data_IF_895440116059
#
_entry.id   IF_895440116059
#
_cell.length_a   1.000
_cell.length_b   1.000
_cell.length_c   1.000
_cell.angle_alpha   90.00
_cell.angle_beta   90.00
_cell.angle_gamma   90.00
#
_symmetry.space_group_name_H-M   'P 1'
#
loop_
_entity.id
_entity.type
_entity.pdbx_description
1 polymer ?
#
# COMPACT_ATOMS: atom_id res chain seq x y z
N UNK A 1 13.61 -22.18 -11.91
CA UNK A 1 14.33 -20.82 -11.25
C UNK A 1 13.00 -19.82 -10.87
N UNK A 2 13.41 -19.09 -9.40
CA UNK A 2 12.28 -18.60 -8.93
C UNK A 2 13.14 -17.19 -9.77
N UNK A 3 12.19 -16.39 -10.37
CA UNK A 3 12.15 -14.80 -10.67
C UNK A 3 12.74 -14.13 -9.39
N UNK A 4 14.37 -13.47 -9.60
CA UNK A 4 14.47 -12.76 -8.75
C UNK A 4 13.49 -11.36 -8.71
N UNK A 5 12.64 -10.84 -7.23
CA UNK A 5 11.98 -10.00 -7.32
C UNK A 5 12.89 -8.95 -6.48
N UNK A 6 12.94 -7.72 -7.13
CA UNK A 6 13.30 -6.57 -6.44
C UNK A 6 12.15 -5.65 -6.07
N UNK A 7 12.41 -4.91 -5.01
CA UNK A 7 11.70 -3.78 -3.89
C UNK A 7 12.58 -3.08 -4.11
N UNK A 8 11.72 -1.79 -4.71
CA UNK A 8 12.47 -0.81 -4.54
C UNK A 8 11.20 0.66 -4.72
N UNK A 9 11.63 2.23 -4.57
CA UNK A 9 10.76 2.92 -4.60
C UNK A 9 10.27 3.49 -6.06
N UNK A 10 9.27 4.15 -6.53
CA UNK A 10 8.60 4.23 -7.57
C UNK A 10 9.25 5.75 -7.52
N UNK A 11 9.61 6.29 -8.21
CA UNK A 11 10.99 7.82 -8.68
C UNK A 11 10.05 8.42 -9.59
N UNK A 12 10.36 7.48 -10.90
CA UNK A 12 9.58 8.20 -12.13
C UNK A 12 8.33 8.20 -12.86
N UNK A 13 7.80 8.90 -13.48
CA UNK A 13 6.19 8.96 -13.74
C UNK A 13 6.26 7.66 -14.58
N UNK A 14 7.07 7.40 -15.26
CA UNK A 14 7.28 5.98 -16.20
C UNK A 14 6.71 5.15 -15.43
N UNK A 15 7.33 4.29 -14.64
CA UNK A 15 7.56 3.70 -13.57
C UNK A 15 5.87 3.48 -12.81
N UNK A 16 5.59 5.30 -12.70
CA UNK A 16 4.08 5.23 -11.56
C UNK A 16 2.96 5.05 -12.56
N UNK A 17 3.18 5.21 -13.93
CA UNK A 17 2.18 4.80 -14.75
C UNK A 17 2.24 3.11 -15.11
N UNK A 18 3.46 2.69 -14.82
CA UNK A 18 3.61 1.07 -15.18
C UNK A 18 2.89 0.29 -13.86
N UNK A 19 2.64 1.25 -12.89
CA UNK A 19 2.27 0.48 -11.21
C UNK A 19 0.47 0.71 -11.80
N UNK A 20 -0.15 1.75 -12.45
CA UNK A 20 -1.56 1.47 -12.67
C UNK A 20 -2.18 0.12 -12.76
N UNK A 21 -1.94 -0.77 -13.80
CA UNK A 21 -2.63 -1.81 -13.59
C UNK A 21 -2.58 -2.67 -12.57
N UNK A 22 -1.89 -2.59 -11.83
CA UNK A 22 -1.58 -3.54 -10.15
C UNK A 22 -2.36 -2.70 -9.14
N UNK A 23 -2.27 -1.37 -9.01
CA UNK A 23 -3.13 -0.57 -8.17
C UNK A 23 -4.32 -0.49 -8.60
N UNK A 24 -5.03 -0.75 -9.80
CA UNK A 24 -6.37 -1.11 -10.02
C UNK A 24 -6.93 -2.23 -9.60
N UNK A 25 -6.25 -3.37 -9.67
CA UNK A 25 -6.66 -5.07 -9.06
C UNK A 25 -6.85 -4.21 -7.49
N UNK A 26 -6.67 -3.39 -7.11
CA UNK A 26 -6.90 -3.03 -5.67
C UNK A 26 -7.84 -2.13 -5.44
N UNK A 27 -7.91 -0.64 -6.03
CA UNK A 27 -8.74 0.19 -6.49
C UNK A 27 -9.60 -0.03 -7.58
N UNK A 28 -10.27 -0.54 -8.18
CA UNK A 28 -11.34 -1.03 -9.18
C UNK A 28 -11.63 0.48 -9.48
N UNK A 29 -12.09 0.90 -8.72
CA UNK A 29 -12.84 2.35 -9.23
C UNK A 29 -12.22 3.67 -9.66
N UNK A 30 -10.56 3.39 -9.87
CA UNK A 30 -9.82 4.09 -10.58
C UNK A 30 -9.93 3.72 -12.10
N UNK A 31 -10.15 5.08 -12.43
CA UNK A 31 -10.51 4.83 -14.05
C UNK A 31 -9.77 4.98 -15.34
N UNK A 32 -8.53 5.92 -15.12
CA UNK A 32 -7.44 6.18 -16.01
C UNK A 32 -6.34 6.11 -15.18
N UNK A 33 -5.26 6.37 -16.11
CA UNK A 33 -3.45 6.45 -15.96
C UNK A 33 -3.27 7.89 -15.30
N UNK A 34 -4.01 8.68 -16.17
CA UNK A 34 -3.50 10.23 -15.99
C UNK A 34 -4.55 11.04 -14.56
N UNK A 35 -5.17 10.56 -14.26
CA UNK A 35 -6.06 10.81 -13.19
C UNK A 35 -5.83 10.22 -12.19
N UNK A 36 -5.01 8.78 -12.24
CA UNK A 36 -4.62 8.48 -11.00
C UNK A 36 -2.47 8.73 -10.75
N UNK A 37 -2.30 9.53 -11.86
CA UNK A 37 -1.02 9.78 -11.72
C UNK A 37 -1.44 11.38 -10.59
N UNK A 38 -1.97 11.83 -11.33
CA UNK A 38 -2.39 13.34 -11.09
C UNK A 38 -2.77 13.58 -8.76
N UNK A 39 -3.57 12.09 -8.76
CA UNK A 39 -3.77 12.14 -7.32
C UNK A 39 -2.46 11.68 -6.64
N UNK A 40 -1.98 10.73 -7.17
CA UNK A 40 -0.54 10.50 -6.55
C UNK A 40 0.30 11.44 -6.56
N UNK A 41 0.30 12.51 -7.42
CA UNK A 41 1.64 13.32 -7.25
C UNK A 41 0.10 14.42 -5.85
N UNK A 42 -0.48 14.38 -6.09
CA UNK A 42 -1.18 15.48 -4.60
C UNK A 42 -1.01 14.54 -3.36
N UNK A 43 -1.14 13.15 -3.58
CA UNK A 43 -0.64 12.44 -1.84
C UNK A 43 1.07 12.45 -1.68
N UNK A 44 1.49 12.77 -2.51
CA UNK A 44 3.41 12.81 -2.27
C UNK A 44 3.74 14.17 -1.83
N UNK A 45 2.56 14.95 -1.57
CA UNK A 45 2.92 16.64 -1.19
C UNK A 45 2.39 15.98 0.09
N UNK A 46 1.81 15.21 0.82
CA UNK A 46 1.72 14.62 2.29
C UNK A 46 2.05 13.65 2.71
N UNK A 47 3.44 13.27 2.01
CA UNK A 47 4.02 12.02 2.60
C UNK A 47 4.18 11.27 1.90
N UNK A 48 3.12 10.66 0.72
CA UNK A 48 3.02 9.29 0.49
C UNK A 48 4.58 9.15 -0.79
N UNK A 49 4.55 7.29 -0.28
CA UNK A 49 6.03 7.41 -1.42
C UNK A 49 5.07 5.54 -1.95
N UNK A 50 5.81 4.99 -2.71
CA UNK A 50 5.18 3.62 -3.00
C UNK A 50 5.94 3.14 -3.57
N UNK A 51 6.19 1.75 -2.23
CA UNK A 51 7.19 0.13 -3.17
C UNK A 51 6.73 -0.13 -4.17
N UNK A 52 7.59 -0.92 -4.83
CA UNK A 52 7.42 -1.34 -6.00
C UNK A 52 7.70 -2.72 -6.21
N UNK A 53 7.37 -3.82 -6.50
CA UNK A 53 7.92 -5.26 -6.58
C UNK A 53 7.93 -5.72 -7.75
N UNK A 54 9.27 -6.01 -8.85
CA UNK A 54 9.79 -6.31 -9.89
C UNK A 54 10.17 -6.93 -10.13
N UNK A 55 9.12 -8.39 -11.06
CA UNK A 55 9.85 -9.50 -11.39
C UNK A 55 9.95 -9.29 -13.33
N UNK A 56 11.02 -9.28 -13.29
CA UNK A 56 11.44 -10.10 -15.26
C UNK A 56 10.49 -8.81 -16.04
N UNK A 57 11.28 -7.29 -15.18
CA UNK A 57 11.11 -6.04 -15.93
C UNK A 57 9.36 -4.97 -15.71
N UNK A 58 8.63 -6.48 -15.45
CA UNK A 58 7.01 -6.03 -14.77
C UNK A 58 6.65 -5.73 -13.29
N UNK A 59 6.02 -4.69 -12.89
CA UNK A 59 5.64 -4.42 -11.60
C UNK A 59 4.31 -5.75 -11.39
N UNK A 60 4.63 -6.50 -10.36
CA UNK A 60 3.89 -7.63 -9.47
C UNK A 60 3.03 -7.04 -8.02
N UNK A 61 3.68 -6.02 -7.58
CA UNK A 61 2.71 -5.84 -6.44
C UNK A 61 3.45 -4.36 -5.92
N UNK A 62 2.41 -4.00 -4.92
CA UNK A 62 3.03 -2.64 -4.88
C UNK A 62 2.72 -2.52 -3.02
N UNK A 63 2.98 -1.62 -2.23
CA UNK A 63 3.08 -0.88 -1.50
C UNK A 63 3.33 0.31 -0.92
N UNK A 64 1.86 1.23 -0.72
CA UNK A 64 1.81 2.78 -0.27
C UNK A 64 1.90 2.79 0.64
N UNK A 65 2.95 3.88 1.18
CA UNK A 65 2.65 4.33 2.75
C UNK A 65 2.81 5.98 2.73
N UNK A 66 2.23 6.13 3.68
CA UNK A 66 2.62 8.05 4.60
C UNK A 66 3.66 7.31 6.10
N UNK A 67 4.64 8.45 5.85
CA UNK A 67 4.74 9.52 7.10
C UNK A 67 3.55 10.13 7.76
N UNK A 68 3.64 9.96 9.19
CA UNK A 68 2.35 10.74 9.36
C UNK A 68 3.51 10.97 11.57
N UNK A 69 2.61 11.79 11.96
CA UNK A 69 2.66 12.09 13.44
C UNK A 69 1.17 12.57 13.58
N UNK A 70 0.89 11.62 15.06
CA UNK A 70 -0.26 11.77 15.89
C UNK A 70 -0.07 11.94 17.83
N UNK A 71 -1.08 12.02 18.03
CA UNK A 71 -1.31 11.56 19.38
C UNK A 71 -1.01 10.85 19.99
N UNK A 72 -1.39 9.71 19.50
CA UNK A 72 -1.77 8.39 19.83
C UNK A 72 -0.57 7.21 19.65
N UNK A 73 0.02 7.68 18.04
CA UNK A 73 1.16 6.72 18.15
C UNK A 73 2.66 7.55 18.05
N UNK A 74 2.79 8.99 17.71
CA UNK A 74 3.54 9.41 17.50
C UNK A 74 4.15 9.67 16.32
N UNK A 75 5.09 9.63 16.00
CA UNK A 75 5.62 9.34 14.25
C UNK A 75 5.49 7.80 14.30
N UNK A 76 5.12 7.60 13.13
CA UNK A 76 4.36 6.28 12.65
C UNK A 76 4.36 6.20 11.20
N UNK A 77 4.47 5.08 10.48
CA UNK A 77 3.83 4.89 8.92
C UNK A 77 2.53 4.23 8.74
N UNK A 78 2.24 4.82 8.37
CA UNK A 78 0.54 4.25 7.60
C UNK A 78 0.40 3.89 6.40
N UNK A 79 0.57 2.56 5.71
CA UNK A 79 -0.01 1.78 5.01
C UNK A 79 -1.13 2.32 4.37
N UNK A 80 -1.09 3.01 3.02
CA UNK A 80 -2.12 3.05 3.04
C UNK A 80 -2.83 1.72 1.59
N UNK A 81 -1.99 1.43 0.85
CA UNK A 81 -2.13 0.51 -0.23
C UNK A 81 -1.35 -0.75 -0.18
N UNK A 82 -1.51 -2.22 0.03
CA UNK A 82 -1.07 -3.25 -0.04
C UNK A 82 -1.24 -4.40 -0.78
N UNK A 83 -0.51 -4.51 -2.19
CA UNK A 83 -1.39 -5.58 -2.97
C UNK A 83 -0.47 -5.90 -3.93
N UNK A 84 -0.87 -7.57 -4.50
CA UNK A 84 0.00 -8.41 -4.97
C UNK A 84 -0.99 -8.77 -6.56
N UNK A 85 -0.40 -8.39 -7.60
CA UNK A 85 -0.96 -8.88 -9.01
C UNK A 85 -1.69 -10.64 -8.36
N UNK A 86 -2.44 -11.00 -8.99
CA UNK A 86 -3.48 -12.20 -8.50
C UNK A 86 -2.45 -13.49 -8.83
N UNK A 87 -1.55 -14.11 -9.91
CA UNK A 87 -1.24 -14.82 -10.64
C UNK A 87 0.08 -14.73 -9.55
N UNK A 88 0.50 -14.21 -8.77
CA UNK A 88 1.16 -14.32 -7.57
C UNK A 88 0.81 -14.28 -6.10
N UNK A 89 -0.76 -14.32 -5.62
CA UNK A 89 -0.96 -14.80 -4.46
C UNK A 89 -1.11 -15.73 -3.85
N UNK A 90 -0.60 -16.08 -2.81
CA UNK A 90 0.06 -16.81 -2.11
C UNK A 90 1.84 -17.20 -2.14
N UNK A 91 2.73 -16.68 -2.87
CA UNK A 91 4.19 -16.49 -3.14
C UNK A 91 4.83 -15.90 -2.44
N UNK A 92 4.68 -15.39 -0.59
CA UNK A 92 4.78 -14.89 -0.02
C UNK A 92 5.43 -13.52 -0.85
N UNK A 93 5.42 -12.82 -1.87
CA UNK A 93 5.30 -11.48 -2.15
C UNK A 93 4.79 -10.14 -0.96
N UNK A 94 3.80 -10.63 -0.59
CA UNK A 94 3.03 -9.75 0.34
C UNK A 94 3.72 -9.85 1.71
N UNK A 95 4.18 -10.49 2.09
CA UNK A 95 4.92 -10.65 3.30
C UNK A 95 6.21 -9.75 2.68
N UNK A 96 7.13 -9.83 1.64
CA UNK A 96 8.27 -9.21 1.47
C UNK A 96 8.06 -7.74 1.10
N UNK A 97 6.85 -7.04 0.56
CA UNK A 97 6.35 -5.96 0.43
C UNK A 97 5.73 -5.27 1.86
N UNK A 98 5.31 -5.83 2.75
CA UNK A 98 4.72 -5.58 4.18
C UNK A 98 6.36 -5.17 5.51
N UNK A 99 7.07 -5.79 4.65
CA UNK A 99 8.81 -6.16 5.56
C UNK A 99 9.12 -4.93 5.06
N UNK A 100 9.00 -4.78 3.55
CA UNK A 100 10.10 -3.40 3.21
C UNK A 100 9.16 -2.09 3.67
N UNK A 101 8.00 -2.39 3.64
CA UNK A 101 7.48 -1.20 4.64
C UNK A 101 7.78 -0.85 5.74
N UNK A 102 7.68 -1.74 6.24
CA UNK A 102 8.09 -1.89 7.97
C UNK A 102 9.53 -0.87 8.28
N UNK A 103 10.42 -2.04 7.25
CA UNK A 103 12.22 -1.29 7.21
C UNK A 103 11.82 0.00 6.67
N UNK A 104 11.01 0.60 6.29
CA UNK A 104 11.55 1.97 6.25
C UNK A 104 11.04 3.23 7.40
N UNK A 105 9.48 2.02 8.22
CA UNK A 105 9.52 2.79 9.55
C UNK A 105 10.24 2.80 10.30
N UNK A 106 10.93 1.75 10.07
CA UNK A 106 12.65 1.62 11.06
C UNK A 106 13.36 2.58 10.78
N UNK A 107 13.61 2.95 9.79
CA UNK A 107 14.87 3.89 8.96
C UNK A 107 14.51 5.14 9.65
N UNK A 108 13.37 5.36 9.52
CA UNK A 108 12.16 6.93 10.06
C UNK A 108 12.35 7.23 11.38
N UNK A 109 12.71 6.17 11.71
CA UNK A 109 12.49 6.12 13.38
C UNK A 109 11.59 6.37 14.25
N UNK A 110 10.25 5.70 13.55
CA UNK A 110 8.95 5.80 13.71
C UNK A 110 8.49 4.60 14.79
N UNK A 111 7.80 4.78 15.84
CA UNK A 111 7.13 4.29 17.05
C UNK A 111 6.68 3.30 16.67
N UNK A 112 5.64 3.41 15.40
CA UNK A 112 4.47 2.37 15.03
C UNK A 112 4.40 2.22 13.50
N UNK A 113 3.83 1.50 13.46
CA UNK A 113 3.18 1.06 12.03
C UNK A 113 1.75 0.37 11.91
N UNK A 114 1.31 1.29 11.24
CA UNK A 114 -0.05 0.90 11.29
C UNK A 114 -0.62 0.67 9.90
N UNK A 115 -1.75 -0.13 9.81
CA UNK A 115 -2.67 -0.19 8.60
C UNK A 115 -4.09 -0.27 8.95
N UNK A 116 -4.81 -0.40 7.72
CA UNK A 116 -6.70 -0.65 8.14
C UNK A 116 -6.58 -1.65 6.76
N UNK A 117 -7.78 -2.42 7.41
CA UNK A 117 -8.14 -3.45 6.56
C UNK A 117 -9.66 -3.37 6.73
N UNK A 118 -10.76 -3.89 5.67
CA UNK A 118 -12.24 -4.02 5.63
C UNK A 118 -12.62 -5.10 6.97
N UNK A 119 -13.90 -4.74 7.42
CA UNK A 119 -14.06 -5.60 8.87
C UNK A 119 -14.51 -7.10 8.03
N UNK A 120 -14.62 -6.83 6.43
CA UNK A 120 -15.63 -8.47 5.79
C UNK A 120 -14.31 -8.80 5.20
N UNK A 121 -12.76 -8.24 5.19
CA UNK A 121 -11.57 -9.26 4.74
C UNK A 121 -11.31 -9.97 5.46
N UNK A 122 -11.34 -10.89 5.55
CA UNK A 122 -11.00 -12.15 6.86
C UNK A 122 -9.77 -12.58 6.28
N UNK A 123 -9.46 -12.49 5.13
CA UNK A 123 -8.30 -13.55 5.07
C UNK A 123 -7.01 -12.30 4.99
N UNK A 124 -7.58 -10.73 4.66
CA UNK A 124 -6.17 -10.10 4.84
C UNK A 124 -6.38 -9.61 6.28
N UNK A 125 -7.11 -9.75 7.15
CA UNK A 125 -7.00 -9.85 8.72
C UNK A 125 -6.35 -11.05 9.66
N UNK A 126 -5.88 -11.90 8.43
CA UNK A 126 -5.35 -13.22 9.27
C UNK A 126 -4.20 -13.19 8.79
N UNK A 127 -3.65 -12.00 7.75
CA UNK A 127 -2.27 -12.11 6.96
C UNK A 127 -1.79 -10.57 8.03
N UNK A 128 -2.72 -9.90 8.15
CA UNK A 128 -2.11 -9.10 9.26
C UNK A 128 -1.79 -9.79 10.63
N UNK A 129 -2.82 -10.52 11.46
CA UNK A 129 -2.52 -10.70 12.52
C UNK A 129 -0.75 -12.27 12.62
N UNK A 130 -0.87 -12.55 11.28
CA UNK A 130 -0.04 -13.65 11.03
C UNK A 130 1.51 -12.85 10.96
N UNK A 131 1.30 -11.41 10.55
CA UNK A 131 2.59 -10.39 10.42
C UNK A 131 2.55 -9.99 11.67
N UNK A 132 2.09 -9.94 13.07
CA UNK A 132 2.28 -9.82 14.23
C UNK A 132 1.82 -8.32 14.29
N UNK A 133 1.27 -7.91 13.73
CA UNK A 133 0.34 -6.89 13.95
C UNK A 133 -1.34 -7.04 14.84
N UNK A 134 -1.67 -5.95 15.57
CA UNK A 134 -2.85 -6.29 16.53
C UNK A 134 -3.79 -5.31 16.33
N UNK A 135 -5.11 -5.96 16.04
CA UNK A 135 -6.12 -5.08 15.65
C UNK A 135 -6.69 -4.34 17.20
N UNK A 136 -6.51 -2.71 16.81
CA UNK A 136 -6.69 -1.65 18.13
C UNK A 136 -7.51 -0.63 17.90
N UNK A 137 -8.19 -0.73 16.62
CA UNK A 137 -8.97 0.21 16.36
C UNK A 137 -9.79 0.08 15.34
N UNK A 138 -10.82 0.80 15.21
CA UNK A 138 -11.95 0.48 14.18
C UNK A 138 -12.14 1.75 13.27
N UNK A 139 -12.32 1.62 12.55
CA UNK A 139 -12.53 2.92 11.03
C UNK A 139 -13.76 3.12 11.19
N UNK A 140 -14.47 4.53 11.02
CA UNK A 140 -15.73 4.72 11.16
C UNK A 140 -16.13 5.73 10.15
N UNK A 141 -16.36 5.67 8.77
CA UNK A 141 -16.33 6.31 7.87
C UNK A 141 -17.88 6.99 7.09
N UNK A 142 -17.82 8.48 6.79
CA UNK A 142 -19.28 8.68 6.30
C UNK A 142 -18.92 9.26 5.36
N UNK A 143 -19.32 8.92 3.63
CA UNK A 143 -19.34 9.92 2.71
C UNK A 143 -19.90 11.30 2.76
N UNK A 144 -19.22 12.40 2.42
CA UNK A 144 -19.74 13.57 2.66
C UNK A 144 -20.23 14.25 1.21
N UNK A 145 -20.49 13.61 0.37
CA UNK A 145 -20.98 13.37 -1.06
C UNK A 145 -21.77 12.88 -1.92
N UNK A 146 -23.28 13.01 -2.03
CA UNK A 146 -23.80 11.99 -2.46
C UNK A 146 -22.77 10.90 -4.07
N UNK A 147 -22.12 11.72 -4.53
CA UNK A 147 -21.53 10.55 -5.37
C UNK A 147 -20.68 9.91 -5.03
N UNK A 148 -20.18 9.52 -3.47
CA UNK A 148 -20.44 8.55 -3.04
C UNK A 148 -20.74 7.42 -2.64
N UNK A 149 -22.46 7.78 -2.70
CA UNK A 149 -23.27 6.85 -2.72
C UNK A 149 -23.82 5.76 -3.09
N UNK A 150 -22.69 5.62 -4.33
CA UNK A 150 -23.72 4.75 -5.38
C UNK A 150 -22.68 3.22 -5.74
#
# INVERSE_FOLDING_TARGET
MQSQVEIKHIESDTDLEASFSVMKELRPHLSDRATYGAQVARQRTQGYRLLAAWSDGAIVGLAGYRLQDNLIYGRFVYVDDLVVTASLHRSGLGERLLQAARQQAVALRCKHFVLDTGLHMALAQRFYFRQGLLAKGMHFVEPLTQEATT
#
